data_IF_880945031954
#
_entry.id   IF_880945031954
#
_cell.length_a   1.000
_cell.length_b   1.000
_cell.length_c   1.000
_cell.angle_alpha   90.00
_cell.angle_beta   90.00
_cell.angle_gamma   90.00
#
_symmetry.space_group_name_H-M   'P 1'
#
loop_
_entity.id
_entity.type
_entity.pdbx_description
1 polymer ?
#
# COMPACT_ATOMS: atom_id res chain seq x y z
N UNK A 1 -0.01 17.14 4.36
CA UNK A 1 -0.84 17.03 4.36
C UNK A 1 -1.64 15.60 5.28
N UNK A 2 -0.99 14.42 5.47
CA UNK A 2 -1.13 13.33 6.00
C UNK A 2 -1.64 13.87 7.46
N UNK A 3 -0.60 14.22 8.00
CA UNK A 3 -1.15 14.49 9.63
C UNK A 3 -2.23 15.08 9.83
N UNK A 4 -2.49 16.28 9.03
CA UNK A 4 -3.78 17.31 9.30
C UNK A 4 -5.44 16.13 8.77
N UNK A 5 -5.35 15.18 8.03
CA UNK A 5 -5.95 13.90 8.12
C UNK A 5 -6.20 13.44 9.05
N UNK A 6 -4.81 12.46 9.10
CA UNK A 6 -5.35 12.28 10.43
C UNK A 6 -5.76 12.88 11.54
N UNK A 7 -4.89 13.73 12.02
CA UNK A 7 -5.59 14.87 13.39
C UNK A 7 -7.18 14.88 13.31
N UNK A 8 -7.59 15.08 11.65
CA UNK A 8 -9.48 15.71 11.98
C UNK A 8 -9.79 14.02 11.72
N UNK A 9 -9.47 13.06 11.44
CA UNK A 9 -10.73 11.56 11.64
C UNK A 9 -10.46 11.60 12.83
N UNK A 10 -9.35 11.33 14.00
CA UNK A 10 -9.07 10.79 14.82
C UNK A 10 -10.07 12.02 16.05
N UNK A 11 -10.26 13.18 15.51
CA UNK A 11 -11.42 14.11 16.13
C UNK A 11 -12.63 13.98 16.43
N UNK A 12 -12.59 13.25 15.30
CA UNK A 12 -14.37 13.07 15.01
C UNK A 12 -15.20 11.52 15.41
N UNK A 13 -13.96 10.50 15.19
CA UNK A 13 -13.76 9.60 15.11
C UNK A 13 -12.74 8.74 15.60
N UNK A 14 -12.71 8.73 16.65
CA UNK A 14 -11.26 8.46 17.78
C UNK A 14 -10.98 6.80 17.75
N UNK A 15 -12.31 5.67 17.75
CA UNK A 15 -12.19 4.52 17.55
C UNK A 15 -12.38 3.77 15.87
N UNK A 16 -12.07 4.70 15.28
CA UNK A 16 -11.65 4.12 13.93
C UNK A 16 -10.98 3.85 14.00
N UNK A 17 -10.16 2.25 13.42
CA UNK A 17 -8.45 2.10 12.99
C UNK A 17 -8.23 2.71 11.61
N UNK A 18 -7.16 3.02 11.64
CA UNK A 18 -6.63 4.12 10.58
C UNK A 18 -5.66 2.74 10.11
N UNK A 19 -6.03 2.68 8.84
CA UNK A 19 -5.13 2.20 7.97
C UNK A 19 -4.61 2.54 6.57
N UNK A 20 -3.23 2.72 6.90
CA UNK A 20 -2.24 3.50 5.94
C UNK A 20 -1.60 3.00 5.15
N UNK A 21 -2.11 3.48 3.48
CA UNK A 21 -1.63 2.75 2.20
C UNK A 21 0.19 2.69 1.83
N UNK A 22 0.51 1.42 2.04
CA UNK A 22 2.16 1.84 1.42
C UNK A 22 2.13 1.32 -0.13
N UNK A 23 1.43 1.79 -1.21
CA UNK A 23 1.53 1.52 -2.10
C UNK A 23 1.82 3.14 -2.66
N UNK A 24 0.93 3.92 -2.56
CA UNK A 24 1.38 5.18 -2.67
C UNK A 24 0.71 6.09 -4.07
N UNK A 25 1.69 5.40 -5.16
CA UNK A 25 1.74 5.41 -6.81
C UNK A 25 2.91 4.52 -7.03
N UNK A 26 2.43 4.33 -8.13
CA UNK A 26 3.57 3.73 -9.16
C UNK A 26 4.67 4.61 -9.58
N UNK A 27 4.93 5.23 -9.55
CA UNK A 27 6.52 6.11 -9.49
C UNK A 27 6.85 6.63 -8.63
N UNK A 28 5.97 6.11 -7.21
CA UNK A 28 6.82 6.63 -5.92
C UNK A 28 7.97 5.39 -5.52
N UNK A 29 8.95 5.51 -5.08
CA UNK A 29 10.65 4.69 -4.76
C UNK A 29 9.68 4.40 -3.36
N UNK A 30 10.86 3.11 -2.98
CA UNK A 30 10.52 2.25 -1.58
C UNK A 30 10.17 2.77 -0.75
N UNK A 31 11.51 4.06 -0.62
CA UNK A 31 11.31 4.86 0.63
C UNK A 31 10.25 6.02 0.82
N UNK A 32 9.80 6.61 -0.38
CA UNK A 32 8.67 7.34 -0.11
C UNK A 32 7.51 6.28 0.17
N UNK A 33 7.00 5.25 -0.54
CA UNK A 33 5.93 4.45 -0.11
C UNK A 33 5.76 3.87 1.22
N UNK A 34 7.28 3.67 2.24
CA UNK A 34 6.75 2.85 3.63
C UNK A 34 7.18 4.13 4.56
N UNK A 35 7.29 5.50 3.82
CA UNK A 35 7.71 6.95 4.79
C UNK A 35 6.10 6.99 5.97
N UNK A 36 5.33 7.00 5.20
CA UNK A 36 3.93 7.19 6.35
C UNK A 36 4.01 6.57 7.53
N UNK A 37 3.98 4.99 6.83
CA UNK A 37 4.18 4.00 8.22
C UNK A 37 5.49 4.10 9.11
N UNK A 38 6.49 4.74 8.52
CA UNK A 38 7.21 4.90 9.87
C UNK A 38 7.48 6.37 10.54
N UNK A 39 6.57 7.11 9.95
CA UNK A 39 6.75 8.77 10.54
C UNK A 39 5.34 8.38 11.69
N UNK A 40 4.07 7.73 11.10
CA UNK A 40 2.47 8.13 11.64
C UNK A 40 2.38 6.83 12.05
N UNK A 41 2.95 5.58 12.67
CA UNK A 41 3.07 4.21 13.10
C UNK A 41 1.57 4.12 13.28
N UNK A 42 0.60 3.96 12.34
CA UNK A 42 -0.75 3.45 12.26
C UNK A 42 -0.82 2.38 12.91
N UNK A 43 -2.32 1.64 13.14
CA UNK A 43 -2.46 0.62 13.65
C UNK A 43 -2.17 -0.78 12.63
N UNK A 44 -2.60 -0.04 11.31
CA UNK A 44 -2.30 -1.09 9.98
C UNK A 44 -1.86 0.15 8.91
N UNK A 45 -1.46 -0.87 8.00
CA UNK A 45 -0.58 -0.72 6.77
C UNK A 45 -0.98 -1.49 5.59
N UNK A 46 -1.72 -1.54 4.58
CA UNK A 46 -1.35 -2.03 3.49
C UNK A 46 0.17 -2.46 3.39
N UNK A 47 -0.15 -3.75 2.81
CA UNK A 47 1.02 -4.64 2.33
C UNK A 47 0.96 -5.60 1.15
N UNK A 48 1.30 -5.24 -0.32
CA UNK A 48 1.44 -6.00 -1.50
C UNK A 48 2.08 -7.26 -1.51
N UNK A 49 1.81 -8.28 -1.52
CA UNK A 49 2.20 -9.17 -1.72
C UNK A 49 2.79 -9.78 -2.80
N UNK A 50 2.54 -9.10 -4.36
CA UNK A 50 3.45 -9.28 -5.39
C UNK A 50 3.47 -8.65 -6.12
N UNK A 51 4.33 -8.55 -7.33
CA UNK A 51 4.55 -7.86 -8.55
C UNK A 51 3.58 -7.95 -9.30
N UNK A 52 3.03 -7.32 -10.14
CA UNK A 52 1.87 -7.54 -11.15
C UNK A 52 1.46 -6.65 -12.13
N UNK A 53 1.19 -6.79 -13.46
CA UNK A 53 0.55 -5.45 -14.04
C UNK A 53 -0.10 -5.08 -13.67
N UNK A 54 -0.91 -3.52 -13.63
CA UNK A 54 -1.29 -2.88 -13.11
C UNK A 54 -2.04 -1.42 -14.04
N UNK A 55 -3.10 -1.85 -14.25
CA UNK A 55 -4.03 -1.58 -15.32
C UNK A 55 -5.28 -0.89 -15.45
N UNK A 56 -5.98 -0.03 -15.40
CA UNK A 56 -7.53 0.27 -15.50
C UNK A 56 -7.86 0.26 -16.98
N UNK A 57 -8.73 -0.58 -16.94
CA UNK A 57 -9.20 -0.80 -18.46
C UNK A 57 -10.79 -0.17 -18.33
N UNK A 58 -11.04 0.45 -19.32
CA UNK A 58 -12.47 0.60 -20.14
C UNK A 58 -13.61 -0.34 -20.54
N UNK A 59 -14.43 -1.39 -19.71
CA UNK A 59 -14.85 -2.36 -20.03
C UNK A 59 -15.72 -2.55 -21.34
N UNK A 60 -16.57 -0.94 -21.66
CA UNK A 60 -17.37 -0.80 -22.60
C UNK A 60 -16.82 -1.05 -23.96
N UNK A 61 -15.30 -0.04 -24.03
CA UNK A 61 -14.70 -0.16 -25.49
C UNK A 61 -13.21 -0.94 -25.16
N UNK A 62 -12.96 -1.84 -24.29
CA UNK A 62 -11.95 -2.96 -24.18
C UNK A 62 -10.79 -1.88 -24.05
N UNK A 63 -10.45 -0.95 -23.92
CA UNK A 63 -9.41 -0.43 -23.75
C UNK A 63 -8.27 -0.02 -22.39
N UNK A 64 -7.19 -0.51 -22.61
CA UNK A 64 -6.34 -0.57 -20.94
C UNK A 64 -5.93 1.12 -21.55
N UNK A 65 -6.12 1.89 -20.23
CA UNK A 65 -5.77 3.20 -19.83
C UNK A 65 -4.69 2.93 -19.24
N UNK A 66 -5.18 3.72 -18.24
CA UNK A 66 -4.24 4.01 -17.08
C UNK A 66 -3.63 3.04 -16.22
N UNK A 67 -2.35 3.10 -16.60
CA UNK A 67 -1.13 2.04 -16.17
C UNK A 67 -0.92 0.54 -17.45
N UNK A 68 -1.21 1.36 -18.54
CA UNK A 68 -1.11 -0.14 -19.44
C UNK A 68 0.08 -0.33 -19.43
N UNK A 69 1.37 -0.07 -19.49
CA UNK A 69 2.96 -0.20 -19.45
C UNK A 69 3.21 -0.42 -18.16
N UNK A 70 2.40 -0.38 -17.07
CA UNK A 70 3.17 -0.44 -15.54
C UNK A 70 3.30 -1.68 -14.52
N UNK A 71 4.22 -2.11 -14.56
CA UNK A 71 4.41 -2.90 -13.39
C UNK A 71 4.51 -1.90 -12.22
N UNK A 72 3.18 -2.93 -11.41
CA UNK A 72 3.25 -2.24 -9.85
C UNK A 72 4.30 -3.45 -9.14
N UNK A 73 5.62 -2.87 -8.90
CA UNK A 73 6.06 -3.68 -8.61
C UNK A 73 6.43 -4.00 -6.77
N UNK A 74 6.50 -4.75 -6.53
CA UNK A 74 6.63 -5.36 -4.95
C UNK A 74 7.79 -7.27 -5.15
N UNK A 75 9.24 -6.98 -4.86
CA UNK A 75 9.87 -7.45 -5.06
C UNK A 75 9.84 -8.57 -3.73
N UNK A 76 10.23 -9.64 -3.80
CA UNK A 76 9.81 -10.25 -1.97
C UNK A 76 11.47 -9.11 -1.35
N UNK A 77 12.32 -8.96 -2.10
CA UNK A 77 13.37 -7.83 -1.47
C UNK A 77 12.56 -6.89 -0.82
N UNK A 78 11.67 -6.01 -1.66
CA UNK A 78 10.64 -5.07 -1.38
C UNK A 78 9.44 -5.57 -0.16
N UNK A 79 9.12 -6.53 0.04
CA UNK A 79 8.22 -7.17 0.93
C UNK A 79 8.47 -7.23 2.27
N UNK A 80 9.78 -8.06 2.16
CA UNK A 80 10.37 -8.12 3.83
C UNK A 80 11.06 -6.86 3.97
N UNK A 81 11.36 -6.26 3.12
CA UNK A 81 11.72 -4.70 3.47
C UNK A 81 10.66 -3.98 4.47
N UNK A 82 9.53 -3.55 3.91
CA UNK A 82 8.07 -3.22 4.25
C UNK A 82 7.95 -3.72 5.44
N UNK A 83 7.74 -5.38 5.56
CA UNK A 83 7.08 -6.10 6.87
C UNK A 83 7.93 -6.10 8.11
N UNK A 84 9.49 -6.02 7.48
CA UNK A 84 10.11 -5.41 8.83
C UNK A 84 10.24 -3.84 9.33
N UNK A 85 9.62 -3.11 8.18
CA UNK A 85 9.41 -1.61 8.74
C UNK A 85 8.30 -1.74 9.72
N UNK A 86 6.87 -2.07 9.10
CA UNK A 86 5.76 -2.47 9.92
C UNK A 86 5.99 -2.94 11.31
N UNK A 87 6.57 -3.77 11.30
CA UNK A 87 7.44 -4.67 13.17
C UNK A 87 7.88 -3.70 13.76
N UNK A 88 8.79 -2.59 13.12
CA UNK A 88 9.64 -1.63 13.87
C UNK A 88 8.67 -0.63 14.07
N UNK A 89 7.24 -0.53 13.57
CA UNK A 89 7.14 0.80 13.71
C UNK A 89 5.45 0.31 14.99
N UNK A 90 5.51 -1.33 15.00
CA UNK A 90 4.28 -1.57 15.72
C UNK A 90 2.41 -1.51 15.19
N UNK A 91 3.34 -1.57 13.63
CA UNK A 91 1.70 -1.78 12.68
C UNK A 91 1.73 -2.81 12.52
N UNK A 92 0.92 -3.43 12.07
CA UNK A 92 0.41 -5.07 11.37
C UNK A 92 0.07 -4.00 9.99
N UNK A 93 0.29 -5.76 9.14
CA UNK A 93 0.53 -5.54 7.58
C UNK A 93 -1.18 -6.31 7.28
N UNK A 94 -2.12 -5.37 6.63
CA UNK A 94 -2.58 -6.17 5.79
C UNK A 94 -2.27 -6.28 4.53
N UNK A 95 -2.13 -7.46 3.98
CA UNK A 95 -1.87 -7.84 2.93
C UNK A 95 -2.75 -8.31 2.14
N UNK A 96 -2.68 -7.43 0.86
CA UNK A 96 -3.47 -7.38 -0.32
C UNK A 96 -3.02 -8.29 -1.10
N UNK A 97 -3.34 -9.30 -1.50
CA UNK A 97 -3.41 -10.46 -2.27
C UNK A 97 -4.45 -10.34 -3.67
N UNK A 98 -3.80 -10.20 -4.49
CA UNK A 98 -4.71 -10.06 -5.66
C UNK A 98 -4.85 -11.21 -6.62
N UNK A 99 -3.75 -12.69 -6.67
CA UNK A 99 -3.94 -13.38 -7.54
C UNK A 99 -3.59 -14.69 -6.25
N UNK A 100 -3.79 -16.14 -7.10
CA UNK A 100 -3.03 -17.46 -5.97
C UNK A 100 -1.45 -16.76 -5.65
N UNK A 101 -0.79 -16.56 -7.08
CA UNK A 101 0.54 -16.28 -6.52
C UNK A 101 1.31 -15.65 -5.36
N UNK A 102 0.72 -13.90 -5.52
CA UNK A 102 0.24 -13.19 -4.11
C UNK A 102 -0.20 -14.09 -2.73
N UNK A 103 -1.05 -15.21 -2.88
CA UNK A 103 -1.25 -16.04 -1.48
C UNK A 103 0.06 -16.70 -1.04
N UNK A 104 0.71 -17.50 -2.29
CA UNK A 104 2.01 -18.86 -1.85
C UNK A 104 3.29 -17.51 -1.70
N UNK A 105 3.10 -16.41 -1.83
CA UNK A 105 4.57 -15.68 -1.83
C UNK A 105 4.97 -15.18 -0.66
#
# INVERSE_FOLDING_TARGET
>A
LIKAVLDNIKSKAPELIINLSSAISSVATDKQRIAPVQTFKPPLASLNTASMNFAVGDYKTGKVGMGAGNIFANTFKTISKFAKEMKKAGTKPEMEIYDLGGMYS
#
